data_IF_590879469784
#
_entry.id   IF_590879469784
#
_cell.length_a   1.000
_cell.length_b   1.000
_cell.length_c   1.000
_cell.angle_alpha   90.00
_cell.angle_beta   90.00
_cell.angle_gamma   90.00
#
_symmetry.space_group_name_H-M   'P 1'
#
loop_
_entity.id
_entity.type
_entity.pdbx_description
1 polymer ?
#
# COMPACT_ATOMS: atom_id res chain seq x y z
N UNK A 1 25.37 -8.80 -24.97
CA UNK A 1 24.37 -8.34 -24.60
C UNK A 1 23.49 -8.59 -23.50
N UNK A 2 23.48 -8.97 -22.19
CA UNK A 2 22.59 -9.56 -21.36
C UNK A 2 21.38 -8.52 -21.35
N UNK A 3 20.04 -8.67 -21.73
CA UNK A 3 18.98 -8.28 -21.58
C UNK A 3 18.88 -8.09 -20.24
N UNK A 4 19.05 -6.61 -19.57
CA UNK A 4 18.66 -6.09 -18.03
C UNK A 4 16.65 -6.81 -17.96
N UNK A 5 16.73 -8.09 -17.77
CA UNK A 5 15.44 -8.56 -17.04
C UNK A 5 15.11 -6.94 -16.34
N UNK A 6 14.34 -5.80 -16.28
CA UNK A 6 13.35 -5.06 -15.63
C UNK A 6 13.42 -6.03 -14.41
N UNK A 7 13.89 -5.69 -13.10
CA UNK A 7 13.40 -6.15 -12.02
C UNK A 7 12.16 -5.01 -11.71
N UNK A 8 11.06 -6.03 -11.15
CA UNK A 8 9.90 -5.11 -10.84
C UNK A 8 10.04 -3.96 -10.39
N UNK A 9 9.26 -2.87 -10.20
CA UNK A 9 9.82 -1.64 -9.35
C UNK A 9 8.54 -1.28 -8.07
N UNK A 10 8.72 -1.83 -7.02
CA UNK A 10 7.71 -2.00 -5.91
C UNK A 10 7.64 -0.48 -5.48
N UNK A 11 6.61 0.90 -5.52
CA UNK A 11 6.60 2.01 -4.91
C UNK A 11 5.86 1.81 -3.48
N UNK A 12 6.48 2.17 -2.26
CA UNK A 12 5.41 2.01 -1.08
C UNK A 12 5.32 3.33 -0.75
N UNK A 13 4.03 3.96 -0.36
CA UNK A 13 3.99 5.37 0.01
C UNK A 13 3.59 5.22 1.24
N UNK A 14 3.65 5.78 2.11
CA UNK A 14 3.47 6.16 3.69
C UNK A 14 2.97 7.45 3.96
N UNK A 15 1.81 7.17 5.11
CA UNK A 15 1.70 8.48 6.28
C UNK A 15 1.85 8.38 7.97
N UNK A 16 1.86 9.15 8.03
CA UNK A 16 1.61 9.19 9.93
C UNK A 16 0.30 8.38 10.09
N UNK A 17 -0.42 9.24 9.87
CA UNK A 17 -1.45 8.87 10.44
C UNK A 17 -3.18 8.04 9.68
N UNK A 18 -3.01 7.54 8.10
CA UNK A 18 -3.72 6.81 7.68
C UNK A 18 -3.92 6.01 7.89
N UNK A 19 -5.01 5.79 8.41
CA UNK A 19 -5.50 4.03 9.31
C UNK A 19 -5.46 3.35 7.86
N UNK A 20 -5.21 2.98 7.03
CA UNK A 20 -5.26 1.57 6.06
C UNK A 20 -4.05 1.32 5.29
N UNK A 21 -3.90 0.34 5.57
CA UNK A 21 -2.76 -0.61 4.35
C UNK A 21 -3.87 -0.30 3.21
N UNK A 22 -3.34 0.48 1.62
CA UNK A 22 -4.46 -0.09 0.67
C UNK A 22 -3.74 -0.40 -0.30
N UNK A 23 -3.90 -1.20 -1.27
CA UNK A 23 -2.85 -1.71 -2.14
C UNK A 23 -3.67 -1.09 -3.79
N UNK A 24 -2.64 -0.24 -4.43
CA UNK A 24 -3.18 -0.38 -6.09
C UNK A 24 -2.30 -1.08 -7.13
N UNK A 25 -3.15 -2.39 -7.89
CA UNK A 25 -2.63 -3.22 -8.35
C UNK A 25 -3.40 -3.13 -9.41
N UNK A 26 -2.39 -4.01 -10.84
CA UNK A 26 -2.69 -3.79 -12.19
C UNK A 26 -3.92 -5.07 -12.28
N UNK A 27 -5.05 -4.88 -12.08
CA UNK A 27 -6.51 -6.43 -11.83
C UNK A 27 -5.83 -7.41 -12.74
N UNK A 28 -5.41 -7.24 -13.84
CA UNK A 28 -4.61 -8.55 -15.21
C UNK A 28 -3.75 -9.11 -14.25
N UNK A 29 -3.08 -8.53 -13.61
CA UNK A 29 -1.72 -9.42 -12.26
C UNK A 29 -2.22 -10.37 -12.13
N UNK A 30 -3.35 -9.97 -10.35
CA UNK A 30 -3.64 -10.34 -9.66
C UNK A 30 -4.55 -11.83 -10.41
N UNK A 31 -5.28 -11.28 -10.89
CA UNK A 31 -6.19 -12.75 -11.94
C UNK A 31 -4.89 -13.75 -12.70
N UNK A 32 -4.06 -12.87 -13.00
CA UNK A 32 -3.17 -13.80 -13.56
C UNK A 32 -2.44 -15.20 -12.56
N UNK A 33 -2.47 -14.61 -11.56
CA UNK A 33 -2.10 -15.03 -10.58
C UNK A 33 -3.12 -15.97 -9.97
N UNK A 34 -4.25 -15.71 -9.27
CA UNK A 34 -4.86 -16.20 -8.57
C UNK A 34 -4.92 -17.12 -9.76
N UNK A 35 -5.56 -17.28 -11.18
CA UNK A 35 -5.44 -17.79 -12.37
C UNK A 35 -4.60 -19.13 -11.74
N UNK A 36 -3.05 -18.80 -12.18
CA UNK A 36 -2.19 -19.77 -11.95
C UNK A 36 -2.01 -20.69 -10.53
N UNK A 37 -2.01 -20.14 -9.57
CA UNK A 37 -2.44 -21.14 -8.32
C UNK A 37 -3.60 -22.02 -8.30
N UNK A 38 -4.73 -21.44 -9.11
CA UNK A 38 -5.78 -22.05 -9.11
C UNK A 38 -5.83 -23.26 -10.23
N UNK A 39 -5.09 -23.00 -11.29
CA UNK A 39 -4.63 -23.87 -12.51
C UNK A 39 -3.78 -24.76 -11.86
N UNK A 40 -2.53 -24.71 -11.11
CA UNK A 40 -2.06 -25.44 -10.14
C UNK A 40 -2.36 -26.48 -9.15
N UNK A 41 -3.96 -26.59 -8.96
CA UNK A 41 -5.04 -27.67 -8.24
C UNK A 41 -5.80 -28.19 -9.32
N UNK A 42 -4.98 -28.91 -9.68
CA UNK A 42 -5.68 -29.71 -11.31
C UNK A 42 -7.44 -30.50 -10.61
N UNK A 43 -7.30 -30.38 -9.06
CA UNK A 43 -8.37 -30.97 -9.28
C UNK A 43 -9.24 -29.94 -8.38
N UNK A 44 -9.28 -28.83 -8.68
CA UNK A 44 -10.53 -27.76 -8.49
C UNK A 44 -10.83 -27.65 -9.48
N UNK A 45 -9.68 -27.74 -10.51
CA UNK A 45 -10.24 -27.36 -12.14
C UNK A 45 -11.32 -28.62 -13.02
N UNK A 46 -10.99 -29.69 -12.27
CA UNK A 46 -11.59 -30.78 -12.84
C UNK A 46 -13.14 -30.82 -12.31
N UNK A 47 -13.21 -30.78 -10.91
CA UNK A 47 -14.32 -30.46 -10.32
C UNK A 47 -15.16 -28.87 -10.74
N UNK A 48 -15.00 -28.48 -10.89
CA UNK A 48 -15.54 -27.27 -11.70
C UNK A 48 -16.07 -27.47 -12.95
N UNK A 49 -15.04 -28.18 -13.67
CA UNK A 49 -15.73 -28.63 -15.15
C UNK A 49 -16.95 -29.82 -14.84
N UNK A 50 -16.32 -30.68 -13.96
CA UNK A 50 -17.47 -31.08 -13.67
C UNK A 50 -18.73 -30.53 -13.24
N UNK A 51 -19.00 -29.39 -12.35
CA UNK A 51 -20.35 -29.06 -12.21
C UNK A 51 -20.87 -28.15 -13.38
N UNK A 52 -20.21 -27.67 -14.12
CA UNK A 52 -20.38 -26.80 -15.75
C UNK A 52 -21.88 -27.75 -15.84
N UNK A 53 -20.67 -29.00 -16.38
CA UNK A 53 -21.15 -30.34 -17.30
C UNK A 53 -23.03 -30.38 -16.63
N UNK A 54 -22.79 -31.18 -15.33
CA UNK A 54 -23.95 -31.29 -14.19
C UNK A 54 -24.95 -30.63 -14.18
N UNK A 55 -24.66 -28.89 -14.51
CA UNK A 55 -25.96 -27.75 -14.64
C UNK A 55 -25.96 -27.70 -15.96
N UNK A 56 -25.21 -28.22 -17.31
CA UNK A 56 -25.96 -28.04 -18.51
C UNK A 56 -26.98 -28.88 -18.73
N UNK A 57 -26.52 -30.29 -18.41
CA UNK A 57 -27.34 -31.39 -18.48
C UNK A 57 -28.74 -31.21 -17.22
N UNK A 58 -28.65 -30.66 -16.38
CA UNK A 58 -30.04 -30.37 -15.37
C UNK A 58 -30.77 -29.13 -15.82
N UNK A 59 -30.06 -28.21 -16.59
CA UNK A 59 -31.22 -27.30 -17.43
C UNK A 59 -31.46 -27.98 -18.69
N UNK A 60 -31.76 -29.25 -18.92
CA UNK A 60 -32.28 -29.63 -20.14
C UNK A 60 -33.39 -30.51 -19.64
N UNK A 61 -33.44 -31.07 -18.41
CA UNK A 61 -34.37 -32.03 -17.56
C UNK A 61 -35.35 -31.27 -16.90
N UNK A 62 -36.85 -32.27 -16.96
CA UNK A 62 -37.87 -31.34 -16.53
C UNK A 62 -37.98 -31.41 -15.09
N UNK A 63 -37.25 -32.36 -14.42
CA UNK A 63 -36.93 -32.59 -13.21
C UNK A 63 -36.47 -31.62 -12.45
N UNK A 64 -37.08 -30.99 -11.18
CA UNK A 64 -36.09 -30.07 -10.08
C UNK A 64 -35.28 -30.27 -9.09
N UNK A 65 -34.93 -31.56 -9.15
CA UNK A 65 -33.83 -32.46 -7.85
C UNK A 65 -32.83 -32.17 -8.40
N UNK A 66 -32.13 -31.62 -7.96
CA UNK A 66 -30.38 -31.31 -7.90
C UNK A 66 -29.63 -33.05 -7.43
N UNK A 67 -28.84 -33.40 -7.95
CA UNK A 67 -27.92 -34.78 -8.02
C UNK A 67 -27.20 -33.98 -6.59
N UNK A 68 -27.00 -35.57 -5.69
CA UNK A 68 -26.21 -35.27 -4.58
C UNK A 68 -24.85 -35.04 -4.79
N UNK A 69 -24.78 -35.88 -6.00
CA UNK A 69 -22.99 -35.54 -6.62
C UNK A 69 -22.69 -33.76 -7.15
N UNK A 70 -23.66 -33.25 -7.21
CA UNK A 70 -23.65 -31.71 -8.04
C UNK A 70 -23.76 -31.13 -6.28
N UNK A 71 -24.53 -31.37 -5.34
CA UNK A 71 -24.03 -30.78 -4.04
C UNK A 71 -22.93 -31.25 -3.23
N UNK A 72 -22.09 -32.46 -3.27
CA UNK A 72 -21.15 -32.27 -2.67
C UNK A 72 -19.85 -31.91 -3.71
N UNK A 73 -20.15 -31.71 -5.12
CA UNK A 73 -19.31 -30.97 -5.98
C UNK A 73 -19.22 -29.70 -5.21
N UNK A 74 -20.09 -29.13 -5.06
CA UNK A 74 -20.34 -27.77 -4.92
C UNK A 74 -19.46 -27.19 -3.46
N UNK A 75 -20.26 -28.04 -2.52
CA UNK A 75 -19.27 -28.46 -1.06
C UNK A 75 -18.10 -28.25 -1.10
N UNK A 76 -17.20 -28.90 -1.86
CA UNK A 76 -15.95 -29.49 -2.24
C UNK A 76 -14.95 -28.01 -2.49
N UNK A 77 -16.04 -27.41 -3.49
CA UNK A 77 -15.46 -26.11 -4.16
C UNK A 77 -15.48 -25.03 -2.49
N UNK A 78 -16.47 -25.18 -2.03
CA UNK A 78 -16.63 -24.37 -0.88
C UNK A 78 -15.42 -24.13 -0.39
N UNK A 79 -15.55 -25.89 0.58
CA UNK A 79 -14.40 -25.74 1.41
C UNK A 79 -13.15 -25.55 0.75
N UNK A 80 -13.16 -25.68 -0.19
CA UNK A 80 -11.12 -24.95 -0.99
C UNK A 80 -11.49 -23.82 -0.91
N UNK A 81 -12.81 -23.02 -1.13
CA UNK A 81 -12.46 -21.27 -0.73
C UNK A 81 -12.33 -20.85 0.62
N UNK A 82 -12.93 -21.56 1.56
CA UNK A 82 -12.94 -21.01 2.90
C UNK A 82 -12.22 -21.61 3.35
N UNK A 83 -10.99 -22.76 2.92
CA UNK A 83 -9.50 -22.68 3.25
C UNK A 83 -8.69 -21.91 2.60
N UNK A 84 -9.31 -20.99 2.03
CA UNK A 84 -8.22 -19.91 1.98
C UNK A 84 -8.02 -18.66 2.98
N UNK A 85 -7.07 -19.10 3.80
CA UNK A 85 -7.29 -17.86 4.86
C UNK A 85 -6.59 -16.54 4.66
N UNK A 86 -7.28 -15.85 4.88
CA UNK A 86 -7.19 -14.08 4.60
C UNK A 86 -5.74 -14.05 4.22
N UNK A 87 -4.79 -14.42 5.44
CA UNK A 87 -3.21 -13.93 5.50
C UNK A 87 -2.88 -14.49 3.34
N UNK A 88 -3.35 -15.50 2.97
CA UNK A 88 -3.06 -15.94 1.46
C UNK A 88 -3.74 -14.94 0.95
N UNK A 89 -4.96 -14.81 0.47
CA UNK A 89 -5.34 -13.42 -0.09
C UNK A 89 -4.55 -12.14 0.12
N UNK A 90 -3.72 -12.10 1.22
CA UNK A 90 -2.80 -10.76 1.21
C UNK A 90 -1.61 -11.47 0.86
N UNK A 91 -0.95 -12.71 0.65
CA UNK A 91 -0.26 -12.41 0.20
C UNK A 91 -0.11 -12.15 -1.46
N UNK A 92 -1.00 -12.81 -1.69
CA UNK A 92 -1.05 -12.38 -3.38
C UNK A 92 -1.76 -11.14 -4.06
N UNK A 93 -2.03 -10.49 -3.26
CA UNK A 93 -2.44 -9.03 -3.31
C UNK A 93 -1.42 -8.19 -3.32
N UNK A 94 -0.77 -8.29 -2.06
CA UNK A 94 0.50 -7.64 -1.92
C UNK A 94 1.69 -7.76 -2.64
N UNK A 95 1.64 -9.15 -3.07
CA UNK A 95 2.55 -9.44 -4.38
C UNK A 95 2.34 -9.27 -5.70
N UNK A 96 1.30 -8.99 -5.66
CA UNK A 96 0.94 -8.41 -7.00
C UNK A 96 1.08 -6.87 -7.36
N UNK A 97 0.96 -6.05 -5.84
CA UNK A 97 0.88 -4.64 -5.80
C UNK A 97 2.28 -4.22 -7.22
N UNK A 98 1.91 -3.01 -7.20
CA UNK A 98 2.62 -2.36 -7.96
C UNK A 98 3.37 -1.10 -7.03
N UNK A 99 1.65 -0.58 -6.42
CA UNK A 99 2.10 0.79 -5.09
C UNK A 99 1.10 0.04 -4.32
N UNK A 100 2.12 -0.02 -2.91
CA UNK A 100 1.40 0.20 -1.10
C UNK A 100 1.48 1.26 -0.89
N UNK A 101 0.43 1.41 -0.48
CA UNK A 101 -0.17 2.87 0.76
C UNK A 101 -0.50 2.15 1.75
N UNK A 102 0.35 2.68 2.83
CA UNK A 102 0.06 2.28 4.75
C UNK A 102 0.90 3.06 5.09
N UNK A 103 0.58 2.97 6.86
CA UNK A 103 0.77 4.00 7.41
C UNK A 103 2.51 3.66 7.90
N UNK A 104 3.37 4.60 8.36
CA UNK A 104 4.49 4.22 8.63
C UNK A 104 4.39 3.44 9.54
N UNK A 105 3.89 3.22 10.81
CA UNK A 105 3.69 2.05 11.80
C UNK A 105 2.98 0.66 11.38
N UNK A 106 1.76 0.91 9.97
CA UNK A 106 1.56 -0.65 9.91
C UNK A 106 2.80 -1.28 8.79
N UNK A 107 4.00 -0.51 8.56
CA UNK A 107 5.09 -0.77 7.72
C UNK A 107 6.06 -1.95 8.90
N UNK A 108 5.78 -1.81 9.97
CA UNK A 108 6.29 -2.67 11.23
C UNK A 108 5.49 -3.70 11.47
N UNK A 109 4.17 -3.65 10.87
CA UNK A 109 3.36 -5.00 10.84
C UNK A 109 4.03 -6.40 10.69
N UNK A 110 3.50 -7.49 11.21
CA UNK A 110 3.46 -9.13 10.55
C UNK A 110 3.73 -9.28 9.10
N UNK A 111 2.25 -9.02 9.39
CA UNK A 111 1.97 -8.99 7.36
C UNK A 111 2.67 -8.64 6.35
N UNK A 112 3.15 -7.33 6.49
CA UNK A 112 3.72 -6.79 5.33
C UNK A 112 4.84 -7.29 5.70
N UNK A 113 5.73 -7.22 6.70
CA UNK A 113 7.01 -8.36 6.65
C UNK A 113 7.70 -9.14 6.39
N UNK A 114 5.96 -10.24 6.25
CA UNK A 114 6.45 -11.65 5.60
C UNK A 114 5.89 -11.65 4.30
N UNK A 115 5.53 -10.25 3.68
CA UNK A 115 5.04 -10.91 2.16
C UNK A 115 5.88 -9.98 1.32
N UNK A 116 5.80 -8.54 1.69
CA UNK A 116 6.31 -7.49 1.06
C UNK A 116 8.06 -7.35 1.29
N UNK A 117 9.24 -8.00 0.07
CA UNK A 117 10.33 -7.53 -0.10
C UNK A 117 11.13 -6.57 -0.18
N UNK A 118 11.84 -6.83 -0.97
CA UNK A 118 12.96 -4.99 -1.09
C UNK A 118 11.85 -3.74 -1.80
N UNK A 119 11.72 -2.45 -1.63
CA UNK A 119 10.73 -1.70 -2.17
C UNK A 119 12.23 -0.96 -2.97
N UNK A 120 11.78 -0.18 -4.05
CA UNK A 120 12.65 0.73 -4.69
C UNK A 120 12.40 1.79 -4.39
N UNK A 121 11.24 2.14 -4.10
CA UNK A 121 10.53 3.55 -3.94
C UNK A 121 9.87 3.93 -2.50
N UNK A 122 10.64 4.60 -1.80
CA UNK A 122 10.00 4.74 -0.33
C UNK A 122 9.46 6.37 -0.67
N UNK A 123 8.22 6.71 -0.41
CA UNK A 123 7.51 8.04 -0.73
C UNK A 123 7.02 7.55 0.68
N UNK A 124 7.35 9.00 1.59
CA UNK A 124 6.32 10.02 3.08
C UNK A 124 5.55 10.96 2.57
N UNK A 125 4.60 11.11 2.51
CA UNK A 125 3.95 12.25 2.77
C UNK A 125 3.07 12.23 4.39
N UNK A 126 3.32 13.47 4.36
CA UNK A 126 3.19 14.65 5.54
C UNK A 126 4.45 13.91 6.57
N UNK A 127 5.78 13.99 6.15
CA UNK A 127 6.80 13.20 6.68
C UNK A 127 7.03 14.37 7.62
N UNK A 128 7.05 15.98 7.28
CA UNK A 128 7.25 16.39 8.53
C UNK A 128 6.48 16.75 9.63
N UNK A 129 5.68 15.39 9.59
CA UNK A 129 4.42 15.96 11.03
C UNK A 129 5.05 14.33 11.43
N UNK A 130 5.86 13.44 10.90
CA UNK A 130 6.19 12.45 11.90
C UNK A 130 7.85 12.37 12.36
N UNK A 131 7.37 11.78 13.71
CA UNK A 131 9.30 11.98 14.29
C UNK A 131 10.40 10.90 13.58
N UNK A 132 11.66 11.18 13.16
CA UNK A 132 12.72 10.21 12.71
C UNK A 132 12.44 8.72 12.54
N UNK A 133 12.34 8.09 13.96
CA UNK A 133 11.94 6.81 14.07
C UNK A 133 10.87 6.20 13.56
N UNK A 134 9.84 7.09 13.29
CA UNK A 134 8.72 6.49 12.69
C UNK A 134 8.75 6.09 11.17
N UNK A 135 9.69 7.54 10.67
CA UNK A 135 10.42 7.45 8.68
C UNK A 135 11.18 5.94 8.73
N UNK A 136 11.73 6.07 9.96
CA UNK A 136 12.74 4.49 9.76
C UNK A 136 11.96 3.31 9.55
N UNK A 137 10.80 3.03 10.29
CA UNK A 137 10.56 2.28 10.06
C UNK A 137 10.14 0.95 9.02
N UNK A 138 9.78 1.89 7.60
CA UNK A 138 10.00 1.22 6.24
C UNK A 138 11.30 0.69 5.75
N UNK A 139 12.19 1.35 6.41
CA UNK A 139 13.70 1.05 5.90
C UNK A 139 14.36 -0.03 5.94
N UNK A 140 13.46 -1.16 6.55
CA UNK A 140 13.50 -2.80 6.93
C UNK A 140 13.23 -3.40 5.07
N UNK A 141 12.62 -2.32 4.68
CA UNK A 141 12.42 -2.94 3.45
C UNK A 141 13.67 -2.61 1.98
N UNK A 142 14.71 -2.25 2.82
CA UNK A 142 15.70 -1.57 1.72
C UNK A 142 15.25 -0.44 0.91
N UNK A 143 14.87 0.35 0.69
CA UNK A 143 14.42 1.39 -0.15
C UNK A 143 16.10 2.12 -0.60
N UNK A 144 16.12 2.26 -2.45
CA UNK A 144 16.90 2.86 -2.66
C UNK A 144 16.69 4.02 -2.89
N UNK A 145 15.59 4.72 -3.19
CA UNK A 145 14.88 6.06 -3.10
C UNK A 145 14.13 6.24 -2.12
N UNK A 146 14.40 7.52 -1.30
CA UNK A 146 13.59 8.41 -0.50
C UNK A 146 12.85 9.61 -0.78
N UNK A 147 11.89 9.74 -1.01
CA UNK A 147 10.97 11.22 -1.36
C UNK A 147 9.86 11.62 0.04
N UNK A 148 10.13 12.35 0.81
CA UNK A 148 9.75 12.55 1.66
C UNK A 148 8.98 14.02 1.30
N UNK A 149 7.56 13.98 1.37
CA UNK A 149 6.44 15.03 0.92
C UNK A 149 5.99 15.52 2.17
N UNK A 150 5.98 17.02 2.73
CA UNK A 150 5.89 17.05 3.30
C UNK A 150 6.17 18.83 3.66
N UNK A 151 5.17 19.19 4.83
CA UNK A 151 5.50 21.06 4.93
C UNK A 151 6.03 21.17 6.39
N UNK A 152 7.74 21.52 6.40
CA UNK A 152 7.93 21.90 7.75
C UNK A 152 7.81 22.94 7.96
N UNK A 153 6.97 24.34 7.74
CA UNK A 153 6.38 24.69 8.51
C UNK A 153 4.77 24.98 9.38
N UNK A 154 4.25 23.37 9.09
CA UNK A 154 3.06 22.96 9.73
C UNK A 154 3.18 23.05 10.57
N UNK A 155 2.53 21.76 11.62
CA UNK A 155 2.71 21.25 12.79
C UNK A 155 3.37 20.20 12.53
N UNK A 156 4.79 20.13 13.73
CA UNK A 156 5.71 19.27 13.89
C UNK A 156 4.96 17.99 14.33
N UNK A 157 5.79 16.62 15.08
CA UNK A 157 5.34 15.42 15.63
C UNK A 157 4.96 15.52 17.07
N UNK A 158 3.65 14.99 17.06
CA UNK A 158 2.90 15.21 18.48
C UNK A 158 3.89 14.41 19.33
N UNK A 159 4.28 15.11 20.40
CA UNK A 159 5.48 14.38 21.72
C UNK A 159 4.43 14.58 22.92
N UNK A 160 4.01 13.46 23.54
CA UNK A 160 3.53 13.70 25.12
C UNK A 160 4.73 13.91 25.79
N UNK A 161 5.90 13.28 25.64
CA UNK A 161 6.93 14.30 26.88
C UNK A 161 7.70 15.38 26.47
N UNK A 162 7.68 16.37 27.49
CA UNK A 162 8.32 17.40 27.24
C UNK A 162 9.55 17.63 27.17
N UNK A 163 10.22 16.54 27.99
CA UNK A 163 11.65 16.53 27.89
C UNK A 163 12.39 15.86 26.92
N UNK A 164 11.53 15.16 25.67
CA UNK A 164 11.57 14.47 24.65
C UNK A 164 11.83 15.88 23.61
N UNK A 165 10.84 16.12 23.77
CA UNK A 165 10.25 17.39 22.67
C UNK A 165 11.53 18.67 22.79
N UNK A 166 11.98 18.86 24.11
CA UNK A 166 13.12 19.95 24.28
C UNK A 166 14.34 19.32 23.83
N UNK A 167 14.55 17.98 23.78
CA UNK A 167 15.64 17.61 23.29
C UNK A 167 16.09 17.25 21.74
N UNK A 168 14.65 17.91 21.33
CA UNK A 168 14.88 17.64 19.43
C UNK A 168 14.05 16.70 19.38
N UNK A 169 13.09 15.82 19.87
CA UNK A 169 12.74 14.32 19.51
C UNK A 169 11.04 14.84 18.44
N UNK A 170 10.35 15.87 18.58
CA UNK A 170 9.77 16.48 17.51
C UNK A 170 10.07 16.83 16.11
N UNK A 171 11.22 16.53 15.64
CA UNK A 171 12.38 17.38 15.04
C UNK A 171 12.05 16.09 13.60
N UNK A 172 11.29 16.00 12.25
CA UNK A 172 11.20 14.67 11.63
C UNK A 172 12.55 15.02 10.94
N UNK A 173 12.60 13.57 10.27
CA UNK A 173 13.82 13.43 8.95
C UNK A 173 13.64 14.23 8.30
N UNK A 174 12.54 14.64 7.38
CA UNK A 174 12.46 15.51 6.47
C UNK A 174 13.09 16.79 6.42
N UNK A 175 12.74 17.64 7.94
CA UNK A 175 13.49 18.60 8.65
C UNK A 175 14.34 18.49 8.52
N UNK A 176 15.11 17.35 9.21
CA UNK A 176 16.81 17.10 9.11
C UNK A 176 17.54 17.20 8.07
N UNK A 177 17.08 16.44 7.21
CA UNK A 177 17.93 16.21 5.96
C UNK A 177 17.44 17.89 4.92
N UNK A 178 16.46 18.83 5.22
CA UNK A 178 16.63 19.81 4.69
C UNK A 178 17.56 21.07 5.43
N UNK A 179 17.67 21.21 6.09
CA UNK A 179 17.87 21.98 7.19
C UNK A 179 19.50 21.78 7.96
N UNK A 180 19.61 20.71 8.21
CA UNK A 180 20.63 20.40 8.92
C UNK A 180 21.82 19.88 7.66
N UNK A 181 21.15 18.68 6.96
CA UNK A 181 22.29 17.90 6.11
C UNK A 181 22.38 18.87 4.85
N UNK A 182 21.37 19.75 4.55
CA UNK A 182 21.35 21.10 3.36
C UNK A 182 20.50 20.15 2.16
N UNK A 183 20.22 18.94 2.02
CA UNK A 183 19.51 17.84 1.04
C UNK A 183 18.25 19.30 0.04
N UNK A 184 19.29 19.43 -1.52
CA UNK A 184 18.30 19.91 -2.22
C UNK A 184 16.54 19.79 -1.52
N UNK A 185 15.65 20.80 -2.39
CA UNK A 185 13.92 20.24 -1.43
C UNK A 185 13.63 21.68 -2.38
N UNK A 186 12.33 21.10 -2.66
CA UNK A 186 11.11 21.84 -3.82
C UNK A 186 10.00 22.08 -2.97
N UNK A 187 10.15 23.81 -3.14
CA UNK A 187 8.75 24.07 -2.24
C UNK A 187 7.60 24.28 -3.95
N UNK A 188 6.50 23.78 -3.41
CA UNK A 188 5.00 23.89 -4.34
C UNK A 188 4.42 25.28 -4.03
N UNK A 189 4.98 26.08 -5.18
CA UNK A 189 4.45 27.10 -5.10
C UNK A 189 3.26 28.18 -5.29
N UNK A 190 2.28 27.03 -6.01
CA UNK A 190 0.93 27.04 -6.01
C UNK A 190 0.04 26.96 -5.34
N UNK A 191 -0.64 27.20 -4.63
CA UNK A 191 -1.97 27.17 -3.81
C UNK A 191 -3.41 27.31 -4.70
N UNK A 192 -3.97 26.14 -4.35
CA UNK A 192 -5.49 25.97 -4.58
C UNK A 192 -6.89 25.97 -3.99
N UNK A 193 -6.66 26.78 -2.44
CA UNK A 193 -7.42 26.05 -1.28
C UNK A 193 -8.28 27.78 -1.41
N UNK A 194 -7.32 28.68 -0.71
CA UNK A 194 -7.72 30.16 -0.09
C UNK A 194 -7.91 31.07 -1.30
N UNK A 195 -8.76 31.95 -1.13
CA UNK A 195 -8.42 32.85 -1.39
C UNK A 195 -7.56 34.37 -1.95
N UNK A 196 -6.83 34.72 -2.15
CA UNK A 196 -6.09 35.69 -2.37
C UNK A 196 -5.81 36.30 -1.35
N UNK A 197 -6.83 36.94 -0.57
CA UNK A 197 -6.45 37.98 0.41
C UNK A 197 -6.87 36.89 1.90
N UNK A 198 -6.84 35.40 1.58
CA UNK A 198 -6.65 34.76 2.69
C UNK A 198 -5.15 34.34 2.79
N UNK A 199 -4.58 33.71 1.41
CA UNK A 199 -3.36 33.51 1.21
C UNK A 199 -2.36 34.38 1.70
N UNK A 200 -2.43 35.82 1.61
CA UNK A 200 -1.53 36.64 1.56
C UNK A 200 -0.48 36.78 3.08
N UNK A 201 -1.17 36.72 3.64
CA UNK A 201 -0.67 36.30 4.98
C UNK A 201 0.03 35.27 5.33
N UNK A 202 -0.04 34.45 4.82
CA UNK A 202 0.39 33.05 5.49
C UNK A 202 1.48 32.82 4.68
N UNK A 203 1.34 33.37 2.99
CA UNK A 203 2.47 33.33 2.04
C UNK A 203 3.30 34.39 2.32
N UNK A 204 3.50 35.69 2.84
CA UNK A 204 3.98 36.33 3.42
C UNK A 204 4.92 36.14 4.48
N UNK A 205 4.28 35.00 5.84
CA UNK A 205 4.77 34.87 7.01
C UNK A 205 5.61 33.58 7.15
N UNK A 206 5.05 32.66 6.48
CA UNK A 206 5.47 31.33 6.65
C UNK A 206 6.84 31.07 5.03
N UNK A 207 6.13 32.02 3.92
CA UNK A 207 7.26 31.33 2.80
C UNK A 207 8.03 32.63 2.42
N UNK A 208 7.99 33.92 2.41
CA UNK A 208 8.65 34.86 2.36
C UNK A 208 8.22 35.46 0.87
N UNK A 209 6.61 35.06 0.65
CA UNK A 209 5.80 35.79 -0.29
C UNK A 209 6.03 35.21 -1.49
N UNK A 210 6.62 33.75 -1.60
CA UNK A 210 6.78 32.61 -2.53
C UNK A 210 5.45 32.26 -2.89
N UNK A 211 4.34 31.97 -1.85
CA UNK A 211 3.08 30.95 -2.03
C UNK A 211 1.97 31.82 -2.59
N UNK A 212 2.11 31.74 -4.20
CA UNK A 212 1.21 32.06 -5.24
C UNK A 212 -0.47 31.48 -5.04
N UNK A 213 -1.50 32.20 -5.86
CA UNK A 213 -2.69 31.63 -6.30
C UNK A 213 -2.91 31.42 -7.40
#
# INVERSE_FOLDING_TARGET
SRKLKHSKRCLMVCAPTNKAVTVHHTARRLENRLVQKIKGRKEVLATAHKIVKLIGDLSRSRNKKYPTELINSIDFIVGVVDAWNHDDIWHEVLQAADVIFCTLGSTGGSLLKKVVGEVDDLIVDEAAAATEPEIYIPFQYLPRRLLCVGDPRQLPATITSRFAEMMGFSKSLHERLMYDCGYDHIMLETQYRMKPTLSQFPSKYFYEGKLIN
#
